data_IF_276263371567
#
_entry.id   IF_276263371567
#
_cell.length_a   1.000
_cell.length_b   1.000
_cell.length_c   1.000
_cell.angle_alpha   90.00
_cell.angle_beta   90.00
_cell.angle_gamma   90.00
#
_symmetry.space_group_name_H-M   'P 1'
#
loop_
_entity.id
_entity.type
_entity.pdbx_description
1 polymer ?
#
# COMPACT_ATOMS: atom_id res chain seq x y z
N UNK A 1 -79.75 -2.09 3.82
CA UNK A 1 -79.01 -0.90 5.10
C UNK A 1 -77.76 -2.01 4.60
N UNK A 2 -77.18 -1.61 3.58
CA UNK A 2 -75.54 -2.11 3.67
C UNK A 2 -74.38 -1.37 4.04
N UNK A 3 -74.16 -1.80 4.95
CA UNK A 3 -72.83 -1.88 5.65
C UNK A 3 -71.73 -1.29 5.03
N UNK A 4 -71.57 0.12 4.91
CA UNK A 4 -70.12 0.42 4.15
C UNK A 4 -68.65 -0.12 4.51
N UNK A 5 -68.05 -0.88 5.04
CA UNK A 5 -67.42 -1.59 5.39
C UNK A 5 -65.69 -1.31 4.41
N UNK A 6 -64.79 -0.46 5.03
CA UNK A 6 -63.27 -0.12 3.59
C UNK A 6 -62.33 -1.16 4.31
N UNK A 7 -61.37 -2.21 4.11
CA UNK A 7 -60.79 -2.76 4.88
C UNK A 7 -59.50 -1.85 3.93
N UNK A 8 -58.34 -1.07 4.76
CA UNK A 8 -57.37 -0.45 4.68
C UNK A 8 -56.47 -1.28 5.50
N UNK A 9 -55.21 -1.81 4.26
CA UNK A 9 -54.20 -2.46 4.85
C UNK A 9 -53.14 -1.51 4.17
N UNK A 10 -52.26 -1.37 6.03
CA UNK A 10 -51.17 -0.35 6.20
C UNK A 10 -49.75 -1.79 5.84
N UNK A 11 -48.98 -1.54 5.18
CA UNK A 11 -47.76 -2.50 5.45
C UNK A 11 -47.15 -2.33 6.40
N UNK A 12 -46.42 -3.03 7.41
CA UNK A 12 -45.84 -2.78 8.55
C UNK A 12 -44.02 -3.01 8.24
N UNK A 13 -42.88 -1.73 8.13
CA UNK A 13 -41.48 -2.10 8.09
C UNK A 13 -40.80 -1.64 9.03
N UNK A 14 -39.75 -1.85 9.70
CA UNK A 14 -39.10 -1.81 10.58
C UNK A 14 -37.60 -1.27 10.06
N UNK A 15 -37.45 -0.02 10.62
CA UNK A 15 -36.24 0.91 10.09
C UNK A 15 -34.69 0.34 11.13
N UNK A 16 -33.74 -0.36 10.08
CA UNK A 16 -32.71 -1.05 10.72
C UNK A 16 -31.86 0.07 10.96
N UNK A 17 -31.49 0.14 12.10
CA UNK A 17 -30.09 1.34 11.74
C UNK A 17 -28.70 0.45 11.98
N UNK A 18 -28.12 0.31 10.83
CA UNK A 18 -26.34 -0.44 10.31
C UNK A 18 -26.04 0.59 9.95
N UNK A 19 -24.70 0.52 10.93
CA UNK A 19 -23.66 1.15 10.43
C UNK A 19 -22.60 0.07 9.80
N UNK A 20 -22.00 0.47 8.50
CA UNK A 20 -21.36 -0.26 7.60
C UNK A 20 -19.80 0.98 7.40
N UNK A 21 -18.48 0.37 7.58
CA UNK A 21 -17.47 1.29 7.63
C UNK A 21 -16.69 0.01 7.08
N UNK A 22 -15.23 0.53 6.78
CA UNK A 22 -14.58 0.20 6.03
C UNK A 22 -13.17 0.49 6.60
N UNK A 23 -12.30 -0.51 6.69
CA UNK A 23 -10.33 -0.64 7.36
C UNK A 23 -9.94 -1.04 5.60
N UNK A 24 -8.21 -0.80 5.91
CA UNK A 24 -7.04 -1.39 4.92
C UNK A 24 -5.89 -1.24 5.65
N UNK A 25 -5.01 -1.99 5.36
CA UNK A 25 -3.61 -2.50 6.13
C UNK A 25 -2.81 -1.13 5.33
N UNK A 26 -2.75 -0.83 3.92
CA UNK A 26 -2.57 0.21 3.66
C UNK A 26 -3.15 0.68 2.36
N UNK A 27 -3.09 2.07 2.03
CA UNK A 27 -3.74 2.70 0.80
C UNK A 27 -2.76 2.66 -0.42
N UNK A 28 -1.34 2.80 -0.24
CA UNK A 28 -0.37 2.89 -1.34
C UNK A 28 0.32 1.94 -0.97
N UNK A 29 1.25 1.29 -2.31
CA UNK A 29 1.72 0.54 -2.63
C UNK A 29 3.07 0.57 -3.41
N UNK A 30 4.03 0.25 -3.15
CA UNK A 30 5.57 0.94 -4.32
C UNK A 30 5.78 -0.62 -4.97
N UNK A 31 5.89 -0.60 -5.83
CA UNK A 31 6.79 -1.55 -6.61
C UNK A 31 7.84 -1.42 -7.09
N UNK A 32 8.77 -2.17 -6.18
CA UNK A 32 10.29 -2.33 -5.71
C UNK A 32 11.10 -2.81 -7.52
N UNK A 33 12.64 -2.43 -7.37
CA UNK A 33 13.24 -2.63 -8.72
C UNK A 33 13.48 -3.88 -9.04
N UNK A 34 13.23 -5.31 -8.17
CA UNK A 34 13.85 -6.30 -8.21
C UNK A 34 12.41 -7.34 -8.25
N UNK A 35 12.10 -8.38 -9.34
CA UNK A 35 11.22 -9.19 -8.78
C UNK A 35 11.61 -9.77 -7.13
N UNK A 36 11.42 -9.55 -6.56
CA UNK A 36 11.91 -10.83 -5.35
C UNK A 36 11.45 -11.39 -5.60
N UNK A 37 12.35 -12.86 -5.86
CA UNK A 37 11.99 -14.21 -6.46
C UNK A 37 12.06 -15.40 -4.68
N UNK A 38 12.60 -13.87 -3.58
CA UNK A 38 12.71 -14.29 -2.32
C UNK A 38 11.36 -14.68 -1.16
N UNK A 39 10.38 -15.40 -0.77
CA UNK A 39 9.56 -16.23 0.36
C UNK A 39 9.66 -15.50 1.20
N UNK A 40 10.68 -14.61 1.18
CA UNK A 40 10.72 -13.84 2.40
C UNK A 40 9.77 -12.76 2.89
N UNK A 41 9.63 -12.06 1.39
CA UNK A 41 9.12 -10.64 1.15
C UNK A 41 7.26 -10.90 1.03
N UNK A 42 6.69 -11.85 0.66
CA UNK A 42 5.30 -12.10 0.80
C UNK A 42 4.57 -11.77 1.48
N UNK A 43 4.67 -11.65 2.56
CA UNK A 43 3.56 -10.86 3.52
C UNK A 43 3.83 -9.46 3.55
N UNK A 44 4.50 -8.98 2.53
CA UNK A 44 4.56 -7.10 2.61
C UNK A 44 3.34 -6.75 1.55
N UNK A 45 3.07 -7.99 0.99
CA UNK A 45 2.24 -7.90 -0.20
C UNK A 45 1.03 -7.83 -0.25
N UNK A 46 0.61 -8.56 0.82
CA UNK A 46 -0.84 -9.03 1.09
C UNK A 46 -1.78 -7.70 1.23
N UNK A 47 -2.93 -7.49 0.68
CA UNK A 47 -3.46 -6.02 1.09
C UNK A 47 -4.49 -7.27 1.85
N UNK A 48 -5.30 -6.53 3.06
CA UNK A 48 -6.61 -6.13 3.58
C UNK A 48 -7.66 -5.04 3.60
N UNK A 49 -8.56 -5.76 3.46
CA UNK A 49 -9.83 -5.29 3.09
C UNK A 49 -11.23 -5.67 4.62
N UNK A 50 -11.47 -5.07 5.31
CA UNK A 50 -11.85 -5.40 6.49
C UNK A 50 -12.89 -4.30 6.62
N UNK A 51 -13.92 -5.05 6.73
CA UNK A 51 -15.20 -4.45 6.95
C UNK A 51 -16.03 -4.58 7.93
N UNK A 52 -16.47 -3.80 8.70
CA UNK A 52 -17.51 -3.68 10.03
C UNK A 52 -19.21 -3.33 9.42
N UNK A 53 -19.43 -4.26 10.24
CA UNK A 53 -21.15 -4.45 9.72
C UNK A 53 -21.64 -4.17 11.64
N UNK A 54 -22.11 -2.90 11.90
CA UNK A 54 -22.35 -3.17 13.35
C UNK A 54 -23.97 -2.01 12.93
N UNK A 55 -24.54 -3.28 14.57
CA UNK A 55 -26.21 -2.91 14.47
C UNK A 55 -26.23 -2.23 15.89
N UNK A 56 -26.88 -0.69 15.47
CA UNK A 56 -26.86 0.60 16.58
C UNK A 56 -28.54 0.29 16.89
N UNK A 57 -29.07 -0.28 16.30
CA UNK A 57 -30.51 -0.39 16.71
C UNK A 57 -31.04 -1.41 18.29
N UNK A 58 -32.23 -1.42 18.44
CA UNK A 58 -32.71 -1.79 19.24
C UNK A 58 -32.96 -3.36 19.34
N UNK A 59 -33.34 -3.83 18.20
CA UNK A 59 -33.74 -5.43 17.85
C UNK A 59 -33.02 -6.20 16.87
N UNK A 60 -32.73 -7.72 16.66
CA UNK A 60 -31.67 -8.29 16.19
C UNK A 60 -32.23 -8.00 14.83
N UNK A 61 -30.76 -8.34 13.62
CA UNK A 61 -30.91 -8.13 12.61
C UNK A 61 -30.62 -8.98 11.72
N UNK A 62 -31.28 -9.60 10.69
CA UNK A 62 -31.04 -10.73 10.20
C UNK A 62 -31.22 -10.50 8.35
N UNK A 63 -30.86 -11.45 7.78
CA UNK A 63 -30.62 -11.42 6.09
C UNK A 63 -29.60 -10.16 5.51
N UNK A 64 -28.58 -9.65 6.44
CA UNK A 64 -27.84 -8.79 5.97
C UNK A 64 -26.37 -10.01 4.82
N UNK A 65 -26.26 -9.03 4.04
CA UNK A 65 -25.57 -9.53 3.05
C UNK A 65 -24.34 -8.58 2.49
N UNK A 66 -23.29 -9.11 2.36
CA UNK A 66 -22.13 -8.40 2.01
C UNK A 66 -21.69 -8.74 0.66
N UNK A 67 -21.71 -7.71 -0.79
CA UNK A 67 -21.02 -8.29 -1.72
C UNK A 67 -20.21 -7.54 -1.91
N UNK A 68 -18.88 -7.86 -2.16
CA UNK A 68 -17.15 -7.32 -2.51
C UNK A 68 -17.13 -7.39 -3.63
N UNK A 69 -16.32 -6.76 -4.82
CA UNK A 69 -15.72 -6.53 -5.82
C UNK A 69 -14.62 -6.07 -5.80
N UNK A 70 -13.53 -6.57 -6.58
CA UNK A 70 -11.41 -6.47 -6.63
C UNK A 70 -11.66 -6.13 -8.16
N UNK A 71 -10.69 -5.48 -8.57
CA UNK A 71 -10.33 -5.62 -10.01
C UNK A 71 -9.45 -6.61 -9.78
N UNK A 72 -9.75 -7.93 -10.45
CA UNK A 72 -9.10 -9.13 -10.86
C UNK A 72 -8.18 -9.34 -11.96
N UNK A 73 -8.50 -8.50 -13.46
CA UNK A 73 -7.92 -8.82 -14.47
C UNK A 73 -7.82 -7.60 -15.60
N UNK A 74 -6.90 -6.59 -15.59
CA UNK A 74 -7.27 -5.61 -16.83
C UNK A 74 -8.11 -6.54 -18.17
N UNK A 75 -8.49 -5.35 -18.92
CA UNK A 75 -9.14 -5.58 -20.41
C UNK A 75 -8.29 -6.73 -21.11
N UNK A 76 -6.75 -6.27 -20.85
CA UNK A 76 -6.14 -6.74 -21.54
C UNK A 76 -5.88 -8.30 -21.02
N UNK A 77 -6.42 -8.73 -19.76
CA UNK A 77 -5.99 -9.67 -19.52
C UNK A 77 -4.79 -9.95 -18.73
N UNK A 78 -4.38 -9.06 -18.50
CA UNK A 78 -3.11 -9.18 -16.85
C UNK A 78 -3.73 -8.74 -15.56
N UNK A 79 -3.54 -10.05 -14.95
CA UNK A 79 -3.62 -9.99 -13.66
C UNK A 79 -3.27 -8.84 -12.86
N UNK A 80 -4.27 -8.44 -11.60
CA UNK A 80 -4.04 -6.90 -10.75
C UNK A 80 -3.97 -7.47 -9.34
N UNK A 81 -5.42 -8.05 -8.88
CA UNK A 81 -5.55 -8.28 -7.62
C UNK A 81 -5.99 -9.74 -7.58
N UNK A 82 -5.48 -10.62 -7.09
CA UNK A 82 -5.34 -11.64 -6.20
C UNK A 82 -6.89 -12.07 -5.13
N UNK A 83 -7.52 -12.71 -5.09
CA UNK A 83 -8.53 -12.63 -3.74
C UNK A 83 -7.95 -14.07 -3.16
N UNK A 84 -7.78 -13.67 -1.61
CA UNK A 84 -7.63 -14.66 -0.95
C UNK A 84 -8.64 -15.32 0.11
N UNK A 85 -8.28 -15.88 1.25
CA UNK A 85 -9.22 -16.40 2.23
C UNK A 85 -10.33 -14.69 2.65
N UNK A 86 -11.04 -15.24 3.15
CA UNK A 86 -12.23 -14.52 3.72
C UNK A 86 -12.55 -14.58 5.37
N UNK A 87 -12.06 -13.70 6.24
CA UNK A 87 -11.78 -14.15 7.78
C UNK A 87 -13.26 -13.42 8.63
N UNK A 88 -14.12 -14.15 9.11
CA UNK A 88 -15.32 -13.50 9.39
C UNK A 88 -15.55 -14.03 11.03
N UNK A 89 -16.22 -13.06 11.47
CA UNK A 89 -16.62 -13.29 12.78
C UNK A 89 -17.98 -13.89 12.64
N UNK A 90 -18.97 -14.46 13.79
CA UNK A 90 -20.03 -14.61 14.21
C UNK A 90 -20.70 -15.65 13.05
N UNK A 91 -20.42 -16.59 12.38
CA UNK A 91 -20.54 -17.78 11.57
C UNK A 91 -21.20 -17.35 10.06
N UNK A 92 -20.51 -16.39 10.06
CA UNK A 92 -21.30 -16.14 8.69
C UNK A 92 -20.35 -16.17 7.29
N UNK A 93 -20.84 -16.88 5.88
CA UNK A 93 -20.91 -17.73 5.18
C UNK A 93 -20.60 -17.01 3.96
N UNK A 94 -19.59 -17.35 3.25
CA UNK A 94 -18.88 -16.57 2.30
C UNK A 94 -18.64 -17.37 1.10
N UNK A 95 -19.06 -17.04 -0.72
CA UNK A 95 -18.97 -17.71 -1.86
C UNK A 95 -18.14 -16.33 -2.50
N UNK A 96 -17.09 -17.42 -2.77
CA UNK A 96 -16.08 -16.62 -3.62
C UNK A 96 -16.07 -17.16 -5.17
N UNK A 97 -16.56 -15.37 -6.41
CA UNK A 97 -16.31 -16.06 -7.51
C UNK A 97 -15.15 -15.40 -7.78
N UNK A 98 -14.18 -16.38 -8.36
CA UNK A 98 -13.50 -15.88 -9.06
C UNK A 98 -13.47 -15.72 -10.49
N UNK A 99 -12.66 -13.88 -11.14
CA UNK A 99 -12.74 -14.31 -12.61
C UNK A 99 -12.36 -15.31 -13.62
N UNK A 100 -13.31 -15.65 -14.41
CA UNK A 100 -12.73 -16.25 -15.59
C UNK A 100 -11.15 -15.81 -16.21
N UNK A 101 -10.30 -17.17 -16.38
CA UNK A 101 -8.82 -16.50 -17.05
C UNK A 101 -7.83 -16.03 -16.28
N UNK A 102 -8.21 -16.52 -14.55
CA UNK A 102 -7.14 -15.76 -13.53
C UNK A 102 -5.79 -16.99 -13.70
N UNK A 103 -5.16 -16.96 -13.68
CA UNK A 103 -3.81 -17.51 -13.63
C UNK A 103 -4.08 -18.60 -12.76
N UNK A 104 -3.99 -20.13 -13.05
CA UNK A 104 -4.23 -21.54 -12.38
C UNK A 104 -2.62 -21.70 -12.44
N UNK A 105 -2.42 -22.12 -10.93
CA UNK A 105 -0.82 -23.23 -10.84
C UNK A 105 -0.79 -23.71 -11.69
N UNK A 106 1.03 -23.66 -12.35
CA UNK A 106 1.64 -24.21 -13.73
C UNK A 106 1.30 -23.80 -14.77
N UNK A 107 0.31 -22.95 -15.17
CA UNK A 107 0.28 -22.46 -16.87
C UNK A 107 0.92 -21.31 -17.06
N UNK A 108 1.24 -20.87 -18.23
CA UNK A 108 2.48 -19.99 -18.60
C UNK A 108 1.65 -18.99 -18.50
N UNK A 109 1.43 -17.70 -18.18
CA UNK A 109 0.98 -16.27 -18.16
C UNK A 109 1.86 -15.33 -19.24
N UNK A 110 0.80 -15.19 -20.11
CA UNK A 110 1.61 -14.05 -21.12
C UNK A 110 1.22 -13.26 -20.64
N UNK A 111 1.46 -12.01 -20.32
CA UNK A 111 1.80 -10.71 -19.85
C UNK A 111 1.20 -9.26 -21.43
N UNK A 112 0.65 -8.72 -21.24
CA UNK A 112 0.66 -7.72 -22.05
C UNK A 112 0.85 -6.51 -22.27
N UNK A 113 1.47 -5.90 -22.69
CA UNK A 113 1.72 -3.89 -22.59
C UNK A 113 0.69 -3.19 -22.60
N UNK A 114 0.44 -2.71 -21.51
CA UNK A 114 -0.93 -1.56 -21.13
C UNK A 114 -0.02 -0.48 -20.96
N UNK A 115 -0.42 0.30 -22.07
CA UNK A 115 0.21 1.80 -21.39
C UNK A 115 -0.69 2.95 -20.77
N UNK A 116 -0.73 3.54 -19.35
CA UNK A 116 -1.86 4.24 -18.83
C UNK A 116 -1.36 5.38 -18.67
N UNK A 117 -1.97 6.46 -18.78
CA UNK A 117 -1.82 7.70 -18.60
C UNK A 117 -1.50 8.18 -16.98
N UNK A 118 -0.94 9.14 -16.98
CA UNK A 118 -0.58 10.00 -15.49
C UNK A 118 -0.91 9.18 -14.51
N UNK A 119 -2.25 9.17 -14.49
CA UNK A 119 -3.28 8.75 -13.65
C UNK A 119 -4.21 8.18 -14.05
N UNK A 120 -4.40 6.90 -13.75
CA UNK A 120 -5.66 6.35 -14.15
C UNK A 120 -6.34 5.39 -13.06
N UNK A 121 -7.53 5.12 -13.26
CA UNK A 121 -7.88 4.95 -11.79
C UNK A 121 -8.81 3.80 -13.04
N UNK A 122 -8.70 2.07 -12.31
CA UNK A 122 -9.27 1.11 -12.69
C UNK A 122 -10.37 0.27 -11.41
N UNK A 123 -11.23 0.55 -11.78
CA UNK A 123 -12.44 -0.09 -11.37
C UNK A 123 -13.37 -1.41 -12.14
N UNK A 124 -14.51 -2.34 -11.29
CA UNK A 124 -15.18 -3.27 -11.45
C UNK A 124 -16.30 -3.04 -13.08
N UNK A 125 -15.98 -1.30 -13.88
CA UNK A 125 -16.64 -0.97 -14.66
C UNK A 125 -15.24 -1.06 -15.93
N UNK A 126 -14.12 -0.94 -15.52
CA UNK A 126 -13.00 -0.82 -16.41
C UNK A 126 -11.93 -2.49 -16.59
N UNK A 127 -12.66 -3.20 -15.63
CA UNK A 127 -11.76 -4.44 -15.40
C UNK A 127 -13.08 -5.59 -15.00
N UNK A 128 -12.33 -6.73 -15.67
CA UNK A 128 -13.07 -8.27 -14.82
C UNK A 128 -12.67 -8.27 -13.34
N UNK A 129 -13.59 -8.08 -12.51
CA UNK A 129 -13.32 -8.52 -11.21
C UNK A 129 -13.54 -9.87 -10.86
N UNK A 130 -13.15 -10.23 -9.24
CA UNK A 130 -13.62 -11.18 -8.30
C UNK A 130 -14.69 -10.47 -7.56
N UNK A 131 -15.68 -11.55 -7.31
CA UNK A 131 -16.49 -10.92 -6.42
C UNK A 131 -16.94 -12.08 -5.28
N UNK A 132 -17.40 -11.57 -4.25
CA UNK A 132 -17.20 -12.33 -2.72
C UNK A 132 -18.63 -12.14 -2.66
N UNK A 133 -20.01 -12.88 -2.34
CA UNK A 133 -21.22 -12.48 -1.43
C UNK A 133 -21.13 -13.48 0.05
N UNK A 134 -21.46 -12.83 0.93
CA UNK A 134 -21.13 -12.64 2.26
C UNK A 134 -22.24 -12.67 3.07
N UNK A 135 -22.93 -13.90 3.22
CA UNK A 135 -24.11 -13.91 3.42
C UNK A 135 -24.26 -13.80 5.46
N UNK A 136 -24.41 -12.79 6.16
CA UNK A 136 -24.05 -12.56 7.61
C UNK A 136 -24.81 -13.57 8.40
N UNK A 137 -24.84 -13.86 9.53
CA UNK A 137 -25.51 -14.24 10.80
C UNK A 137 -26.02 -13.17 11.34
N UNK A 138 -26.96 -13.76 12.15
CA UNK A 138 -28.17 -12.55 12.61
C UNK A 138 -27.09 -11.51 13.77
N UNK A 139 -27.58 -10.37 13.16
CA UNK A 139 -26.61 -9.30 14.47
C UNK A 139 -27.24 -8.72 15.25
N UNK A 140 -27.07 -8.90 16.16
CA UNK A 140 -27.80 -9.04 17.81
C UNK A 140 -27.71 -7.27 17.97
N UNK A 141 -28.32 -7.04 18.91
CA UNK A 141 -28.37 -5.60 19.45
C UNK A 141 -27.04 -4.90 19.77
N UNK A 142 -26.62 -3.72 19.21
CA UNK A 142 -25.32 -3.08 19.67
C UNK A 142 -24.07 -3.92 19.53
N UNK A 143 -24.29 -4.81 18.72
CA UNK A 143 -22.94 -5.56 18.30
C UNK A 143 -22.56 -5.27 16.80
N UNK A 144 -21.49 -5.86 16.80
CA UNK A 144 -20.32 -5.59 15.61
C UNK A 144 -20.44 -7.10 15.01
N UNK A 145 -20.12 -7.18 13.19
CA UNK A 145 -19.10 -8.31 12.84
C UNK A 145 -18.56 -7.86 11.85
N UNK A 146 -17.02 -8.27 11.92
CA UNK A 146 -15.91 -8.09 10.80
C UNK A 146 -15.98 -9.16 9.86
N UNK A 147 -15.58 -8.87 8.82
CA UNK A 147 -15.62 -9.52 7.35
C UNK A 147 -13.68 -8.85 7.00
N UNK A 148 -13.06 -9.65 7.03
CA UNK A 148 -11.42 -9.63 6.50
C UNK A 148 -11.16 -9.99 4.80
N UNK A 149 -11.55 -9.79 3.94
CA UNK A 149 -10.94 -9.96 2.63
C UNK A 149 -9.12 -9.63 2.52
N UNK A 150 -9.00 -10.68 2.45
CA UNK A 150 -7.40 -10.89 1.98
C UNK A 150 -6.94 -11.36 0.37
N UNK A 151 -5.98 -10.23 0.29
CA UNK A 151 -5.26 -11.07 -1.05
C UNK A 151 -4.02 -10.07 -1.52
N UNK A 152 -3.34 -10.21 -2.71
CA UNK A 152 -2.15 -10.03 -2.86
C UNK A 152 -2.20 -9.21 -4.41
N UNK A 153 -1.36 -8.52 -4.16
CA UNK A 153 -0.94 -7.27 -5.60
C UNK A 153 -0.01 -8.29 -6.66
N UNK A 154 -0.54 -8.17 -8.09
CA UNK A 154 0.36 -9.35 -8.53
C UNK A 154 1.20 -8.07 -9.69
N UNK A 155 2.52 -8.07 -8.45
CA UNK A 155 3.89 -7.39 -9.16
C UNK A 155 4.35 -7.98 -10.78
N UNK A 156 4.50 -8.90 -11.28
CA UNK A 156 4.87 -9.36 -12.36
C UNK A 156 4.09 -8.34 -13.55
N UNK A 157 2.69 -7.96 -13.49
CA UNK A 157 1.82 -7.70 -13.98
C UNK A 157 1.93 -5.71 -14.39
N UNK A 158 2.38 -5.58 -13.46
CA UNK A 158 2.66 -3.83 -13.15
C UNK A 158 3.74 -3.86 -13.63
N UNK A 159 4.83 -4.58 -13.32
CA UNK A 159 6.07 -4.20 -14.24
C UNK A 159 5.98 -4.35 -15.38
N UNK A 160 5.21 -4.89 -16.42
CA UNK A 160 4.85 -4.87 -17.50
C UNK A 160 4.17 -4.18 -17.93
N UNK A 161 2.77 -2.95 -17.38
CA UNK A 161 2.43 -2.33 -17.95
C UNK A 161 3.08 -0.72 -17.96
N UNK A 162 3.04 0.25 -18.23
CA UNK A 162 3.53 1.29 -18.13
C UNK A 162 2.51 2.60 -17.75
N UNK A 163 2.67 2.99 -16.09
CA UNK A 163 2.36 3.68 -14.99
C UNK A 163 3.01 5.15 -15.07
N UNK A 164 2.25 6.19 -14.20
CA UNK A 164 3.03 6.82 -13.10
C UNK A 164 2.26 6.64 -11.48
N UNK A 165 1.31 6.70 -11.97
CA UNK A 165 0.10 5.89 -10.80
C UNK A 165 -1.13 5.38 -11.22
N UNK A 166 -1.10 4.15 -10.69
CA UNK A 166 -2.18 3.36 -10.91
C UNK A 166 -3.32 3.03 -9.92
N UNK A 167 -4.36 3.69 -9.45
CA UNK A 167 -5.35 3.15 -8.70
C UNK A 167 -6.40 2.54 -9.02
N UNK A 168 -6.51 1.16 -7.79
CA UNK A 168 -7.17 0.05 -8.16
C UNK A 168 -8.14 0.29 -7.02
N UNK A 169 -9.57 0.21 -7.41
CA UNK A 169 -10.30 0.69 -6.75
C UNK A 169 -11.74 -0.40 -6.59
N UNK A 170 -12.06 -1.24 -5.87
CA UNK A 170 -12.80 -2.24 -4.96
C UNK A 170 -13.82 -1.56 -4.32
N UNK A 171 -14.80 -1.92 -4.51
CA UNK A 171 -15.73 -1.80 -3.67
C UNK A 171 -16.70 -2.92 -2.91
N UNK A 172 -17.27 -2.65 -1.61
CA UNK A 172 -18.27 -3.61 -1.04
C UNK A 172 -19.75 -3.08 -0.99
N UNK A 173 -20.79 -3.38 -0.99
CA UNK A 173 -22.09 -3.22 -0.86
C UNK A 173 -22.80 -3.89 -0.08
N UNK A 174 -23.35 -3.33 1.29
CA UNK A 174 -24.30 -3.92 1.83
C UNK A 174 -25.62 -4.48 1.27
N UNK A 175 -26.01 -5.09 1.58
CA UNK A 175 -27.76 -5.56 0.73
C UNK A 175 -28.23 -6.44 2.11
N UNK A 176 -29.81 -5.77 2.00
CA UNK A 176 -30.90 -6.46 3.09
C UNK A 176 -31.46 -7.56 2.17
N UNK A 177 -31.44 -8.57 2.09
CA UNK A 177 -32.37 -9.41 2.00
C UNK A 177 -33.58 -9.72 2.39
N UNK A 178 -33.98 -8.62 3.42
CA UNK A 178 -35.30 -8.98 4.22
C UNK A 178 -36.60 -8.50 3.97
N UNK A 179 -37.71 -8.75 3.82
CA UNK A 179 -38.70 -8.19 3.18
C UNK A 179 -39.42 -7.04 4.39
N UNK A 180 -39.14 -7.46 5.33
CA UNK A 180 -39.56 -6.54 6.65
C UNK A 180 -39.05 -5.49 6.73
N UNK A 181 -37.49 -5.50 6.83
CA UNK A 181 -36.52 -4.61 7.41
C UNK A 181 -36.39 -3.59 6.38
N UNK A 182 -36.05 -2.21 6.65
CA UNK A 182 -35.37 -1.51 5.66
C UNK A 182 -34.28 -0.62 6.41
N UNK A 183 -33.53 -0.60 5.49
CA UNK A 183 -31.90 0.40 6.22
C UNK A 183 -31.92 1.26 5.81
N UNK A 184 -31.50 2.50 7.40
CA UNK A 184 -31.84 3.73 7.18
C UNK A 184 -30.80 4.54 6.62
N UNK A 185 -29.87 4.44 6.29
CA UNK A 185 -29.01 4.90 5.54
C UNK A 185 -29.02 4.82 4.15
N UNK A 186 -28.63 6.61 3.40
CA UNK A 186 -28.80 6.07 1.65
C UNK A 186 -27.99 5.25 1.03
N UNK A 187 -26.67 5.15 1.95
CA UNK A 187 -25.54 4.99 0.36
C UNK A 187 -25.02 3.12 1.69
N UNK A 188 -24.85 2.52 1.20
CA UNK A 188 -24.70 1.20 1.65
C UNK A 188 -23.32 0.64 0.82
N UNK A 189 -22.78 1.42 0.07
CA UNK A 189 -21.34 0.63 -1.20
C UNK A 189 -20.42 1.69 0.11
N UNK A 190 -18.94 1.20 -0.14
CA UNK A 190 -17.63 1.31 0.63
C UNK A 190 -16.67 1.13 -0.57
N UNK A 191 -16.30 1.84 -0.99
CA UNK A 191 -14.78 1.96 -2.24
C UNK A 191 -13.59 1.83 -0.91
N UNK A 192 -12.65 0.53 -1.26
CA UNK A 192 -11.35 0.80 -0.83
C UNK A 192 -10.63 1.27 -2.05
N UNK A 193 -9.47 1.72 -1.38
CA UNK A 193 -8.44 2.27 -3.23
C UNK A 193 -7.00 2.08 -2.65
N UNK A 194 -6.43 1.35 -3.64
CA UNK A 194 -5.02 1.16 -3.45
C UNK A 194 -4.17 1.75 -4.48
N UNK A 195 -3.48 2.64 -4.30
CA UNK A 195 -2.45 3.80 -5.13
C UNK A 195 -1.21 2.40 -5.18
N UNK A 196 -1.13 2.22 -6.78
CA UNK A 196 0.23 1.61 -6.63
C UNK A 196 1.34 2.44 -7.95
N UNK A 197 2.31 2.86 -7.22
CA UNK A 197 3.13 3.37 -7.56
C UNK A 197 4.74 2.68 -8.69
N UNK A 198 5.20 3.50 -9.48
CA UNK A 198 6.41 2.57 -9.77
C UNK A 198 7.64 3.30 -8.74
N UNK A 199 8.52 2.62 -8.49
CA UNK A 199 10.07 3.47 -7.62
C UNK A 199 10.30 3.77 -9.17
N UNK A 200 10.56 5.11 -9.19
CA UNK A 200 11.51 6.06 -10.50
C UNK A 200 12.68 6.33 -9.68
N UNK A 201 13.61 6.02 -11.25
CA UNK A 201 14.93 6.14 -10.73
C UNK A 201 14.88 8.33 -11.18
N UNK A 202 14.72 8.43 -9.29
CA UNK A 202 15.05 9.71 -9.21
C UNK A 202 16.86 9.64 -8.56
N UNK A 203 17.23 9.25 -10.42
CA UNK A 203 18.92 9.49 -10.55
C UNK A 203 19.10 10.98 -10.54
N UNK A 204 19.45 11.37 -9.24
CA UNK A 204 19.79 12.64 -8.44
C UNK A 204 20.73 13.23 -9.70
N UNK A 205 20.61 14.43 -10.62
CA UNK A 205 21.15 14.87 -11.57
C UNK A 205 22.59 14.91 -11.34
N UNK A 206 24.13 14.12 -12.43
CA UNK A 206 24.93 14.24 -11.59
C UNK A 206 25.57 15.79 -11.41
N UNK A 207 25.15 16.66 -12.22
CA UNK A 207 24.62 18.20 -11.79
C UNK A 207 24.87 18.48 -10.47
N UNK A 208 23.38 18.19 -9.78
CA UNK A 208 23.28 18.80 -8.56
C UNK A 208 24.67 18.22 -7.52
N UNK A 209 24.86 17.07 -7.62
CA UNK A 209 26.24 16.21 -6.74
C UNK A 209 26.90 17.51 -6.94
N UNK A 210 27.52 17.35 -8.41
CA UNK A 210 28.52 18.29 -8.73
C UNK A 210 28.48 20.01 -8.63
N UNK A 211 27.57 20.50 -8.61
CA UNK A 211 27.09 21.77 -8.08
C UNK A 211 27.37 22.28 -6.67
N UNK A 212 26.74 21.00 -5.65
CA UNK A 212 26.69 20.86 -4.62
C UNK A 212 28.40 21.06 -3.81
N UNK A 213 29.12 20.25 -4.71
CA UNK A 213 30.46 19.92 -4.53
C UNK A 213 31.10 21.08 -4.49
N UNK A 214 30.85 22.01 -5.98
CA UNK A 214 31.54 23.14 -5.98
C UNK A 214 30.68 24.03 -5.25
N UNK A 215 29.57 24.45 -4.86
CA UNK A 215 28.77 25.34 -3.93
C UNK A 215 29.61 24.98 -2.80
N UNK A 216 29.52 24.11 -1.96
CA UNK A 216 29.98 23.85 -0.81
C UNK A 216 31.72 23.94 -0.42
N UNK A 217 32.60 23.73 -1.35
CA UNK A 217 33.97 24.32 -1.34
C UNK A 217 33.99 25.99 -1.66
N UNK A 218 33.14 26.53 -2.66
CA UNK A 218 33.24 28.08 -2.54
C UNK A 218 32.66 28.97 -1.51
N UNK A 219 31.33 28.12 -0.52
CA UNK A 219 31.34 28.51 0.69
C UNK A 219 32.27 28.03 1.66
N UNK A 220 32.83 27.54 2.08
CA UNK A 220 34.23 27.11 2.66
C UNK A 220 35.14 28.11 2.18
N UNK A 221 35.75 27.97 1.40
CA UNK A 221 36.65 28.94 1.24
C UNK A 221 36.01 30.38 1.34
N UNK A 222 34.89 30.65 1.51
CA UNK A 222 34.51 32.11 1.82
C UNK A 222 34.83 32.61 3.02
N UNK A 223 33.81 31.64 3.95
CA UNK A 223 33.90 31.38 5.33
C UNK A 223 35.61 31.12 5.84
N UNK A 224 36.18 30.85 5.18
CA UNK A 224 37.63 30.79 5.70
C UNK A 224 38.50 32.05 5.71
N UNK A 225 38.14 32.92 4.54
CA UNK A 225 38.88 34.10 4.17
C UNK A 225 38.30 35.07 5.36
N UNK A 226 36.49 35.21 5.80
CA UNK A 226 35.89 35.69 6.60
C UNK A 226 36.86 35.58 7.92
N UNK A 227 37.18 34.31 8.19
CA UNK A 227 37.94 33.90 10.01
C UNK A 227 39.06 34.29 9.40
N UNK A 228 40.09 34.33 8.46
CA UNK A 228 41.21 34.90 8.77
C UNK A 228 41.24 36.10 8.63
N UNK A 229 40.43 36.91 8.18
CA UNK A 229 40.41 38.35 8.27
C UNK A 229 39.98 39.01 9.33
N UNK A 230 39.23 38.64 10.36
CA UNK A 230 38.72 38.34 11.86
C UNK A 230 39.54 38.06 12.63
N UNK A 231 40.55 37.82 12.11
CA UNK A 231 42.15 37.27 12.84
C UNK A 231 41.79 36.33 13.43
N UNK A 232 41.43 35.24 13.16
CA UNK A 232 41.15 33.74 13.69
C UNK A 232 42.19 33.08 13.75
N UNK A 233 42.87 33.15 12.71
CA UNK A 233 43.83 32.54 12.62
C UNK A 233 45.01 33.09 12.92
N UNK A 234 45.50 33.83 13.41
CA UNK A 234 46.92 34.83 13.70
C UNK A 234 47.15 33.53 15.26
N UNK A 235 47.80 32.32 14.80
CA UNK A 235 48.66 31.46 15.90
C UNK A 235 50.21 32.12 16.31
N UNK A 236 50.04 32.34 17.30
CA UNK A 236 51.30 33.05 17.65
C UNK A 236 52.38 31.72 17.71
N UNK A 237 53.27 31.43 16.78
CA UNK A 237 54.16 30.38 17.17
C UNK A 237 54.71 30.81 17.86
N UNK A 238 54.69 29.76 18.98
CA UNK A 238 56.10 30.22 20.13
C UNK A 238 57.32 29.49 19.34
N UNK A 239 57.76 30.45 19.04
CA UNK A 239 59.03 29.67 18.27
C UNK A 239 59.87 29.30 19.68
N UNK A 240 60.30 28.03 20.43
CA UNK A 240 60.85 27.31 20.86
C UNK A 240 62.24 26.79 20.64
N UNK A 241 62.77 27.91 20.05
CA UNK A 241 64.89 28.09 19.73
C UNK A 241 65.28 27.93 20.49
N UNK A 242 66.41 26.77 20.82
CA UNK A 242 67.76 26.87 21.76
C UNK A 242 67.30 26.12 23.29
N UNK A 243 68.55 25.42 23.54
CA UNK A 243 69.53 24.44 23.12
C UNK A 243 69.52 22.80 23.62
N UNK A 244 70.58 22.21 22.73
CA UNK A 244 71.98 22.24 22.85
C UNK A 244 72.20 20.86 22.29
N UNK A 245 73.14 21.05 21.54
CA UNK A 245 74.69 19.96 21.19
C UNK A 245 74.95 18.57 21.82
N UNK A 246 75.04 17.76 20.56
CA UNK A 246 75.98 16.79 20.94
C UNK A 246 76.15 15.21 20.30
N UNK A 247 76.32 15.65 19.07
CA UNK A 247 77.17 14.74 18.59
C UNK A 247 77.52 14.23 17.39
N UNK A 248 78.77 14.65 16.87
CA UNK A 248 79.08 14.38 15.55
C UNK A 248 80.04 12.98 15.33
N UNK A 249 79.80 12.41 14.28
CA UNK A 249 80.30 11.42 13.45
C UNK A 249 79.32 10.02 13.20
N UNK A 250 79.78 9.21 12.12
CA UNK A 250 80.81 9.40 10.99
C UNK A 250 79.83 8.21 9.75
N UNK A 251 79.96 8.38 8.63
CA UNK A 251 80.44 7.58 7.46
C UNK A 251 79.45 6.16 7.50
N UNK A 252 78.79 6.01 6.21
CA UNK A 252 78.27 5.59 5.35
C UNK A 252 79.27 3.58 5.47
N UNK A 253 78.40 3.11 5.36
CA UNK A 253 78.61 1.29 4.84
C UNK A 253 77.12 0.53 5.20
N UNK A 254 76.53 0.03 3.64
CA UNK A 254 77.14 -1.26 3.31
C UNK A 254 76.36 -2.37 3.72
N UNK A 255 76.07 -3.44 3.25
CA UNK A 255 75.45 -4.50 2.99
C UNK A 255 74.22 -5.34 3.89
N UNK A 256 73.35 -6.02 3.03
CA UNK A 256 72.57 -7.11 3.31
C UNK A 256 72.30 -7.92 4.38
N UNK A 257 72.34 -8.68 5.35
CA UNK A 257 72.00 -9.95 4.59
C UNK A 257 70.38 -10.42 5.77
N UNK A 258 69.73 -11.80 5.10
CA UNK A 258 69.26 -12.60 5.69
C UNK A 258 69.40 -13.10 6.99
N UNK A 259 68.48 -13.66 7.44
CA UNK A 259 67.97 -14.89 8.30
C UNK A 259 66.87 -15.08 9.18
N UNK A 260 66.41 -15.60 8.43
CA UNK A 260 65.21 -17.10 9.43
C UNK A 260 65.34 -17.63 10.81
N UNK A 261 64.23 -17.20 11.56
CA UNK A 261 63.61 -18.40 12.32
C UNK A 261 62.07 -18.44 11.78
#
# INVERSE_FOLDING_TARGET
MEDNDASLSIPVRYKADILFTRETNFNHYEIGKEISIQAAEESKHQYNFTFKVQNLGIFPVEGLQVHLVVPGLSLAGNPLMSLGDVHTDGGSVCTIFLVKGWPEQGKSLTLHDETFNEAMELDCQSTHCHSVECSLGQLGVYSALYLTFTGHLWSPSFHQMSFKRLKLNSSAELKLLSPLLVLKEVNWKRYVSIEVTKERWTTVPLWIIIGSILGGLLLLALLTCILWKAGFFRRRYILRDRDTEGHESLVQDGQETFHQS
#
